data_IF_067706224217
#
_entry.id   IF_067706224217
#
_cell.length_a   1.000
_cell.length_b   1.000
_cell.length_c   1.000
_cell.angle_alpha   90.00
_cell.angle_beta   90.00
_cell.angle_gamma   90.00
#
_symmetry.space_group_name_H-M   'P 1'
#
loop_
_entity.id
_entity.type
_entity.pdbx_description
1 polymer ?
#
# COMPACT_ATOMS: atom_id res chain seq x y z
N UNK A 1 -14.52 -14.88 3.22
CA UNK A 1 -15.39 -14.34 2.40
C UNK A 1 -16.24 -13.18 3.55
N UNK A 2 -16.82 -13.20 4.86
CA UNK A 2 -16.96 -12.68 6.03
C UNK A 2 -16.38 -11.06 4.98
N UNK A 3 -15.06 -11.26 5.48
CA UNK A 3 -13.77 -9.84 5.29
C UNK A 3 -14.26 -8.77 4.18
N UNK A 4 -14.29 -10.16 2.91
CA UNK A 4 -14.74 -9.09 1.33
C UNK A 4 -15.91 -8.28 1.59
N UNK A 5 -17.04 -8.52 2.54
CA UNK A 5 -18.25 -8.26 2.49
C UNK A 5 -18.43 -7.40 3.83
N UNK A 6 -17.66 -7.47 4.81
CA UNK A 6 -17.11 -6.51 5.84
C UNK A 6 -16.78 -5.04 4.78
N UNK A 7 -15.52 -5.47 4.24
CA UNK A 7 -14.77 -4.24 3.28
C UNK A 7 -15.74 -4.01 2.27
N UNK A 8 -16.94 -4.61 1.39
CA UNK A 8 -17.61 -3.74 0.56
C UNK A 8 -18.77 -2.70 1.25
N UNK A 9 -18.92 -3.15 2.77
CA UNK A 9 -19.93 -2.28 3.67
C UNK A 9 -19.52 -0.81 4.19
N UNK A 10 -17.98 -1.39 4.39
CA UNK A 10 -17.20 -0.13 5.27
C UNK A 10 -16.70 0.90 3.77
N UNK A 11 -16.42 0.12 2.41
CA UNK A 11 -16.38 1.03 1.17
C UNK A 11 -17.18 1.95 1.16
N UNK A 12 -18.94 1.65 1.14
CA UNK A 12 -19.89 2.63 1.03
C UNK A 12 -19.79 3.39 2.14
N UNK A 13 -19.66 3.19 3.42
CA UNK A 13 -19.28 3.97 4.22
C UNK A 13 -18.42 5.20 4.43
N UNK A 14 -17.27 5.01 3.70
CA UNK A 14 -16.26 5.50 3.51
C UNK A 14 -16.38 6.91 2.42
N UNK A 15 -17.31 6.18 1.15
CA UNK A 15 -17.92 6.72 0.56
C UNK A 15 -18.77 8.30 0.56
N UNK A 16 -19.86 7.70 1.82
CA UNK A 16 -20.42 8.62 2.29
C UNK A 16 -20.02 9.33 3.14
N UNK A 17 -19.11 9.22 4.18
CA UNK A 17 -18.10 10.68 4.67
C UNK A 17 -17.17 11.05 3.93
N UNK A 18 -17.15 10.88 3.01
CA UNK A 18 -15.91 11.46 2.14
C UNK A 18 -14.37 11.26 2.43
N UNK A 19 -14.58 9.96 3.26
CA UNK A 19 -13.09 9.91 3.39
C UNK A 19 -12.39 8.71 2.94
N UNK A 20 -11.02 8.52 3.33
CA UNK A 20 -10.11 7.56 2.43
C UNK A 20 -9.28 6.16 3.71
N UNK A 21 -9.39 5.13 3.77
CA UNK A 21 -8.48 4.24 4.50
C UNK A 21 -7.63 3.58 3.83
N UNK A 22 -6.33 3.10 4.78
CA UNK A 22 -5.27 2.35 4.36
C UNK A 22 -5.35 1.30 4.68
N UNK A 23 -5.26 0.25 3.79
CA UNK A 23 -5.34 -1.28 3.89
C UNK A 23 -4.07 -2.33 3.80
N UNK A 24 -3.48 -2.41 5.18
CA UNK A 24 -1.62 -2.77 5.03
C UNK A 24 -2.10 -4.68 4.95
N UNK A 25 -1.36 -5.26 3.93
CA UNK A 25 -1.36 -6.45 3.29
C UNK A 25 0.57 -6.48 3.86
N UNK A 26 0.42 -7.56 4.83
CA UNK A 26 2.03 -7.76 5.17
C UNK A 26 2.25 -9.28 5.40
N UNK A 27 2.98 -9.91 4.24
CA UNK A 27 3.44 -11.52 4.39
C UNK A 27 4.10 -11.26 3.21
N UNK A 28 4.38 -12.93 3.09
CA UNK A 28 4.80 -13.15 1.84
C UNK A 28 4.37 -12.36 0.42
N UNK A 29 5.31 -12.44 -0.54
CA UNK A 29 5.23 -11.92 -2.21
C UNK A 29 3.91 -12.44 -2.25
N UNK A 30 3.62 -13.34 -2.97
CA UNK A 30 2.21 -14.00 -3.82
C UNK A 30 1.19 -14.25 -3.14
N UNK A 31 0.99 -14.11 -1.35
CA UNK A 31 0.34 -13.84 -0.47
C UNK A 31 -0.53 -12.21 -0.25
N UNK A 32 0.32 -11.47 -0.19
CA UNK A 32 0.45 -10.26 -0.62
C UNK A 32 -0.22 -9.93 -1.90
N UNK A 33 0.30 -10.47 -3.14
CA UNK A 33 -0.51 -10.26 -4.29
C UNK A 33 -1.87 -10.64 -4.76
N UNK A 34 -2.10 -11.93 -4.58
CA UNK A 34 -3.72 -13.03 -4.26
C UNK A 34 -4.34 -11.86 -3.34
N UNK A 35 -4.28 -11.27 -2.47
CA UNK A 35 -5.38 -10.57 -1.33
C UNK A 35 -5.55 -9.56 -2.19
N UNK A 36 -4.60 -8.54 -2.97
CA UNK A 36 -4.74 -7.59 -3.58
C UNK A 36 -5.43 -7.62 -4.62
N UNK A 37 -5.31 -8.78 -5.46
CA UNK A 37 -5.95 -9.14 -6.70
C UNK A 37 -7.87 -9.61 -6.41
N UNK A 38 -8.07 -9.98 -5.00
CA UNK A 38 -9.40 -10.33 -4.40
C UNK A 38 -10.38 -9.16 -3.98
N UNK A 39 -9.42 -8.00 -3.69
CA UNK A 39 -9.72 -7.02 -3.52
C UNK A 39 -10.29 -6.35 -4.33
N UNK A 40 -9.65 -6.81 -5.29
CA UNK A 40 -9.56 -5.75 -6.98
C UNK A 40 -10.96 -6.26 -7.11
N UNK A 41 -11.04 -7.43 -7.63
CA UNK A 41 -12.57 -8.34 -8.01
C UNK A 41 -13.30 -7.87 -7.26
N UNK A 42 -13.59 -8.00 -6.51
CA UNK A 42 -14.68 -7.38 -5.20
C UNK A 42 -15.23 -5.92 -4.94
N UNK A 43 -14.14 -5.14 -5.14
CA UNK A 43 -14.55 -3.62 -4.61
C UNK A 43 -14.18 -2.76 -6.62
N UNK A 44 -15.32 -2.47 -6.81
CA UNK A 44 -15.23 -2.25 -8.20
C UNK A 44 -13.91 -0.72 -8.33
N UNK A 45 -13.21 -0.59 -9.02
CA UNK A 45 -12.03 0.64 -8.98
C UNK A 45 -11.49 0.78 -10.36
N UNK A 46 -10.57 2.08 -10.09
CA UNK A 46 -9.62 1.75 -11.58
C UNK A 46 -8.29 0.74 -10.91
N UNK A 47 -7.62 1.61 -9.49
CA UNK A 47 -6.93 0.33 -9.17
C UNK A 47 -5.53 -0.02 -9.85
N UNK A 48 -4.99 2.15 -9.73
CA UNK A 48 -3.66 1.72 -10.41
C UNK A 48 -2.62 1.25 -9.30
N UNK A 49 -1.57 0.81 -9.85
CA UNK A 49 -0.87 -0.09 -8.64
C UNK A 49 0.27 0.38 -9.41
N UNK A 50 1.17 0.86 -8.23
CA UNK A 50 2.62 1.52 -8.01
C UNK A 50 3.35 0.38 -7.60
N UNK A 51 4.36 0.01 -8.75
CA UNK A 51 5.43 -0.96 -8.20
C UNK A 51 7.00 -0.70 -8.32
N UNK A 52 7.74 -1.01 -8.13
CA UNK A 52 8.77 -1.14 -9.04
C UNK A 52 9.13 -2.04 -9.89
N UNK A 53 8.44 -2.87 -9.90
CA UNK A 53 8.60 -3.96 -11.09
C UNK A 53 7.25 -4.30 -11.60
N UNK A 54 7.53 -4.42 -13.00
CA UNK A 54 6.20 -4.01 -13.93
C UNK A 54 5.14 -5.75 -14.55
N UNK A 55 4.58 -6.15 -12.77
CA UNK A 55 4.26 -7.53 -12.87
C UNK A 55 2.92 -7.36 -13.37
N UNK A 56 1.67 -5.97 -12.77
CA UNK A 56 0.54 -6.02 -13.54
C UNK A 56 0.24 -5.00 -14.62
N UNK A 57 -1.07 -4.95 -14.97
CA UNK A 57 -1.95 -4.29 -15.50
C UNK A 57 -2.31 -3.18 -14.99
N UNK A 58 -2.24 -1.70 -15.49
CA UNK A 58 -2.24 -0.65 -15.23
C UNK A 58 -1.20 -0.09 -14.09
N UNK A 59 -0.15 -0.50 -14.54
CA UNK A 59 1.45 -0.16 -13.94
C UNK A 59 2.02 1.23 -14.02
N UNK A 60 2.09 1.66 -12.83
CA UNK A 60 3.35 2.71 -13.03
C UNK A 60 4.10 2.89 -12.41
N UNK A 61 5.09 3.61 -12.60
CA UNK A 61 6.47 3.07 -11.77
C UNK A 61 6.31 4.27 -10.77
N UNK A 62 7.26 4.62 -9.59
CA UNK A 62 6.80 5.68 -8.31
C UNK A 62 7.28 7.10 -9.32
N UNK A 63 8.42 6.87 -9.91
CA UNK A 63 8.57 8.00 -10.77
C UNK A 63 8.09 8.67 -11.79
N UNK A 64 6.71 7.99 -12.33
CA UNK A 64 6.09 8.58 -13.30
C UNK A 64 4.75 9.23 -12.59
N UNK A 65 4.45 8.81 -11.51
CA UNK A 65 3.55 9.08 -10.52
C UNK A 65 3.45 10.82 -10.55
N UNK A 66 4.69 11.49 -11.30
CA UNK A 66 4.40 12.72 -11.27
C UNK A 66 3.73 13.73 -12.51
N UNK A 67 2.96 12.44 -13.46
CA UNK A 67 2.79 12.71 -15.07
C UNK A 67 0.89 12.22 -14.28
N UNK A 68 0.76 11.83 -13.31
CA UNK A 68 -0.90 11.40 -13.08
C UNK A 68 -1.52 12.41 -12.14
N UNK A 69 -0.30 13.07 -11.79
CA UNK A 69 -0.98 14.67 -10.54
C UNK A 69 -1.82 15.48 -11.78
N UNK A 70 -3.10 15.73 -11.11
CA UNK A 70 -4.72 16.39 -11.58
C UNK A 70 -5.40 14.89 -12.11
N UNK A 71 -5.27 13.69 -11.84
CA UNK A 71 -6.21 12.77 -12.13
C UNK A 71 -6.25 12.39 -10.68
N UNK A 72 -7.94 11.99 -10.54
CA UNK A 72 -7.88 11.44 -9.86
C UNK A 72 -8.67 9.46 -9.80
N UNK A 73 -8.36 8.85 -8.86
CA UNK A 73 -8.62 7.57 -8.95
C UNK A 73 -9.55 7.09 -7.87
N UNK A 74 -9.74 5.86 -8.13
CA UNK A 74 -10.61 5.36 -7.13
C UNK A 74 -9.84 3.67 -6.94
N UNK A 75 -9.52 3.53 -5.65
CA UNK A 75 -8.60 2.60 -5.18
C UNK A 75 -6.77 2.94 -5.96
N UNK A 76 -6.22 2.08 -5.46
CA UNK A 76 -4.78 1.83 -5.97
C UNK A 76 -4.16 0.98 -4.43
N UNK A 77 -2.97 0.46 -5.24
CA UNK A 77 -2.09 -0.61 -4.75
C UNK A 77 -0.56 0.44 -4.60
N UNK A 78 0.04 0.32 -3.58
CA UNK A 78 1.65 0.65 -3.41
C UNK A 78 2.25 -0.72 -3.47
N UNK A 79 2.79 -0.74 -3.77
CA UNK A 79 3.87 -2.05 -3.38
C UNK A 79 5.39 -1.76 -2.87
N UNK A 80 5.24 -1.69 -1.50
CA UNK A 80 6.79 -1.10 -0.84
C UNK A 80 7.52 -2.30 -0.35
N UNK A 81 7.01 -3.40 -0.96
CA UNK A 81 8.11 -5.27 -0.60
C UNK A 81 9.53 -5.15 -0.68
N UNK A 82 9.75 -4.26 -1.50
CA UNK A 82 11.41 -4.30 -1.81
C UNK A 82 11.80 -2.76 -1.68
N UNK A 83 10.96 -1.77 -1.22
CA UNK A 83 11.27 -0.46 -1.43
C UNK A 83 10.36 0.45 -1.02
N UNK A 84 10.75 1.03 -0.29
CA UNK A 84 9.36 2.36 0.24
C UNK A 84 10.24 4.00 -0.23
N UNK A 85 9.43 4.52 -1.61
CA UNK A 85 9.19 5.63 -1.70
C UNK A 85 8.08 6.54 -1.16
N UNK A 86 8.62 7.30 0.02
CA UNK A 86 7.50 8.21 0.80
C UNK A 86 7.15 8.99 -0.06
N UNK A 87 7.60 10.17 -1.14
CA UNK A 87 7.02 10.99 -1.61
C UNK A 87 6.02 10.08 -2.82
N UNK A 88 6.32 8.98 -3.45
CA UNK A 88 5.50 8.49 -4.10
C UNK A 88 4.19 7.76 -3.68
N UNK A 89 4.26 7.34 -2.26
CA UNK A 89 3.51 6.97 -1.46
C UNK A 89 2.09 8.23 -0.85
N UNK A 90 2.93 9.42 -0.68
CA UNK A 90 2.23 10.69 -0.04
C UNK A 90 1.67 11.30 -1.47
N UNK A 91 2.10 11.36 -2.65
CA UNK A 91 1.60 11.81 -3.91
C UNK A 91 0.15 10.42 -3.97
N UNK A 92 0.57 9.54 -4.36
CA UNK A 92 -0.76 8.66 -4.67
C UNK A 92 -1.45 8.35 -3.52
N UNK A 93 -1.08 8.69 -2.50
CA UNK A 93 -2.70 9.05 -1.24
C UNK A 93 -3.09 10.42 -1.71
N UNK A 94 -2.96 11.37 -2.62
CA UNK A 94 -3.06 12.37 -2.87
C UNK A 94 -4.20 12.51 -3.87
N UNK A 95 -3.73 11.71 -4.76
CA UNK A 95 -4.83 11.38 -6.19
C UNK A 95 -6.05 10.44 -6.09
N UNK A 96 -6.19 9.98 -4.88
CA UNK A 96 -7.43 9.22 -4.17
C UNK A 96 -8.79 9.72 -4.20
N UNK A 97 -9.53 9.53 -4.46
CA UNK A 97 -11.25 9.99 -4.69
C UNK A 97 -11.54 9.15 -3.27
N UNK A 98 -12.90 10.41 -2.59
CA UNK A 98 -13.75 9.56 -1.71
C UNK A 98 -14.23 8.40 -1.67
N UNK A 99 -13.72 7.44 -0.47
CA UNK A 99 -14.25 5.78 -0.32
C UNK A 99 -13.28 4.96 -1.06
N UNK A 100 -12.23 5.62 -1.45
CA UNK A 100 -10.64 4.89 -2.04
C UNK A 100 -10.33 4.38 -1.00
N UNK A 101 -9.56 2.94 -1.29
CA UNK A 101 -8.59 2.04 -0.73
C UNK A 101 -7.17 2.45 -1.21
N UNK A 102 -6.02 2.96 -0.23
CA UNK A 102 -5.01 2.78 -0.38
C UNK A 102 -4.48 1.39 -0.06
N UNK A 103 -4.19 0.78 -1.10
CA UNK A 103 -3.86 -0.64 -0.91
C UNK A 103 -2.19 -0.66 -0.34
N UNK A 104 -1.19 -1.11 0.96
CA UNK A 104 0.03 -0.91 0.86
C UNK A 104 0.60 -2.31 1.11
N UNK A 105 1.57 -2.76 0.08
CA UNK A 105 1.85 -4.07 0.31
C UNK A 105 3.49 -3.99 1.02
N UNK A 106 3.53 -5.20 2.36
CA UNK A 106 4.76 -4.99 2.81
C UNK A 106 5.12 -6.03 2.95
N UNK A 107 6.55 -5.62 3.24
CA UNK A 107 7.04 -7.52 3.42
C UNK A 107 6.37 -8.36 4.66
N UNK A 108 7.34 -9.35 4.83
CA UNK A 108 6.80 -10.15 6.61
C UNK A 108 7.00 -9.23 7.54
N UNK A 109 5.92 -8.68 8.40
CA UNK A 109 5.89 -7.93 9.65
C UNK A 109 6.82 -7.97 10.49
N UNK A 110 7.53 -9.02 10.81
CA UNK A 110 8.59 -9.72 11.90
C UNK A 110 9.75 -9.29 11.18
N UNK A 111 10.14 -9.25 9.72
CA UNK A 111 11.06 -9.28 8.90
C UNK A 111 11.70 -8.11 8.48
N UNK A 112 10.54 -6.82 8.49
CA UNK A 112 10.75 -5.89 7.63
C UNK A 112 11.49 -4.49 8.19
N UNK A 113 12.26 -4.33 9.43
CA UNK A 113 12.62 -3.50 10.31
C UNK A 113 14.11 -4.39 10.02
N UNK A 114 14.36 -5.12 9.17
CA UNK A 114 15.98 -5.63 8.74
C UNK A 114 16.21 -5.76 7.14
N UNK A 115 15.25 -5.28 6.98
CA UNK A 115 14.99 -6.11 5.32
C UNK A 115 15.54 -4.74 4.12
N UNK A 116 16.75 -4.77 3.82
CA UNK A 116 17.00 -3.63 2.89
C UNK A 116 16.13 -2.93 2.12
N UNK A 117 16.05 -1.46 1.64
CA UNK A 117 15.08 -0.33 1.21
C UNK A 117 16.01 -0.40 0.03
N UNK A 118 15.49 -0.63 -1.29
CA UNK A 118 15.70 -0.22 -2.54
C UNK A 118 15.71 1.09 -2.68
N UNK A 119 14.81 2.32 -2.33
CA UNK A 119 14.52 3.45 -2.84
C UNK A 119 15.54 3.92 -1.59
N UNK A 120 16.37 3.81 -0.79
CA UNK A 120 17.53 4.04 -0.18
C UNK A 120 18.31 4.52 -0.74
N UNK A 121 18.67 3.58 -2.06
CA UNK A 121 19.92 4.32 -2.93
C UNK A 121 19.36 5.67 -3.41
N UNK A 122 18.64 6.68 -3.34
CA UNK A 122 18.33 8.05 -4.02
C UNK A 122 18.93 8.80 -2.83
N UNK A 123 19.27 8.47 -1.54
CA UNK A 123 19.27 9.38 -0.66
C UNK A 123 20.41 9.29 0.46
N UNK A 124 20.54 7.46 0.61
CA UNK A 124 21.55 6.86 1.48
C UNK A 124 23.08 7.25 0.69
N UNK A 125 23.39 7.74 -0.10
CA UNK A 125 24.74 7.81 -0.42
C UNK A 125 25.95 6.66 -0.45
N UNK A 126 24.87 5.31 -0.10
CA UNK A 126 25.61 4.27 -0.10
C UNK A 126 25.43 3.46 -1.57
N UNK A 127 26.71 2.67 -1.64
CA UNK A 127 26.25 2.00 -3.05
C UNK A 127 25.65 0.91 -3.32
N UNK A 128 25.27 -0.19 -2.16
CA UNK A 128 24.17 -0.64 -2.13
C UNK A 128 22.86 -0.71 -1.19
N UNK A 129 21.04 -1.14 -1.44
CA UNK A 129 20.43 -0.27 -0.33
C UNK A 129 20.75 -0.75 1.11
N UNK A 130 20.28 -0.28 1.74
CA UNK A 130 20.43 -0.45 3.24
C UNK A 130 18.98 -0.59 4.16
N UNK A 131 19.27 -1.13 4.89
CA UNK A 131 17.59 -1.33 6.10
C UNK A 131 17.76 0.02 6.62
N UNK A 132 16.30 0.06 6.51
CA UNK A 132 15.76 1.06 7.19
C UNK A 132 14.79 1.47 8.33
N UNK A 133 15.65 0.98 9.51
CA UNK A 133 15.12 0.34 10.76
C UNK A 133 13.84 1.42 11.13
N UNK A 134 14.75 2.66 11.22
CA UNK A 134 13.96 3.53 12.60
C UNK A 134 12.80 4.38 11.73
N UNK A 135 12.73 3.66 10.22
CA UNK A 135 11.56 4.32 9.24
C UNK A 135 10.84 3.02 9.33
N UNK A 136 10.74 2.00 9.47
CA UNK A 136 9.73 1.09 9.80
C UNK A 136 9.44 0.86 11.32
N UNK A 137 9.91 1.69 12.34
CA UNK A 137 9.45 1.29 13.80
C UNK A 137 8.44 2.36 13.53
N UNK A 138 8.99 3.74 13.13
CA UNK A 138 8.24 4.84 13.22
C UNK A 138 6.66 4.27 12.40
N UNK A 139 6.98 3.90 11.12
CA UNK A 139 5.74 3.23 9.98
C UNK A 139 4.74 2.62 11.12
N UNK A 140 4.99 1.17 11.71
CA UNK A 140 4.20 0.48 12.58
C UNK A 140 4.04 1.08 13.91
N UNK A 141 4.60 2.18 14.40
CA UNK A 141 3.86 3.01 15.43
C UNK A 141 2.64 3.53 14.78
N UNK A 142 2.78 4.01 13.90
CA UNK A 142 1.56 5.18 13.52
C UNK A 142 0.70 4.06 12.52
N UNK A 143 0.66 3.28 12.36
CA UNK A 143 0.07 1.68 11.73
C UNK A 143 -1.33 1.32 12.61
N UNK A 144 -0.63 1.00 13.88
CA UNK A 144 -1.06 0.34 15.39
C UNK A 144 -1.42 1.34 16.05
N UNK A 145 -1.49 2.91 16.36
CA UNK A 145 -1.99 3.48 16.90
C UNK A 145 -3.45 3.74 17.06
N UNK A 146 -4.11 3.74 15.74
CA UNK A 146 -5.54 3.88 15.91
C UNK A 146 -5.88 2.67 14.72
N UNK A 147 -7.18 2.58 14.92
CA UNK A 147 -7.94 1.42 14.37
C UNK A 147 -8.32 2.22 12.56
N UNK A 148 -7.84 3.09 12.16
CA UNK A 148 -8.09 3.92 10.56
C UNK A 148 -7.90 3.16 9.59
N UNK A 149 -6.46 2.42 9.70
CA UNK A 149 -5.37 1.70 8.95
C UNK A 149 -6.01 0.74 9.27
N UNK A 150 -6.12 -0.77 8.67
CA UNK A 150 -6.68 -1.88 8.42
C UNK A 150 -5.27 -2.76 8.01
N UNK A 151 -4.81 -3.48 9.42
CA UNK A 151 -3.53 -4.03 9.41
C UNK A 151 -4.01 -5.93 9.09
N UNK A 152 -3.53 -6.06 7.90
CA UNK A 152 -4.04 -7.41 7.59
C UNK A 152 -2.42 -8.47 7.21
N UNK A 153 -2.46 -9.30 8.18
CA UNK A 153 -1.09 -9.72 8.50
C UNK A 153 -1.30 -11.29 7.80
N UNK A 154 -0.66 -11.92 7.08
CA UNK A 154 -0.42 -13.34 6.84
C UNK A 154 -0.61 -14.27 8.22
N UNK A 155 -1.41 -14.98 8.30
CA UNK A 155 -1.25 -15.99 9.33
C UNK A 155 -1.88 -15.49 10.59
N UNK A 156 -2.68 -14.32 10.78
CA UNK A 156 -3.15 -13.57 11.17
C UNK A 156 -4.68 -13.84 11.21
N UNK A 157 -5.59 -13.42 12.23
CA UNK A 157 -6.85 -13.11 11.71
C UNK A 157 -7.02 -11.65 11.59
N UNK A 158 -8.08 -11.39 11.13
CA UNK A 158 -8.60 -10.34 10.34
C UNK A 158 -9.08 -9.21 11.24
#
# INVERSE_FOLDING_TARGET
MAELTALHTLTAQMKREGIRRLLVLSGEEGWCFDHALKLRDALPGDWLWISPQPDAENHCSPSALQTLLGREFRHAVFDARHGFDAAAFAALSGTLKAGSWLVLLLPVWEEWENQPDADSLRWSDCPDPIATPHFVQHLKRVLTADNDAILWRQNQPF
#
